data_IF_878485806459
#
_entry.id   IF_878485806459
#
_cell.length_a   1.000
_cell.length_b   1.000
_cell.length_c   1.000
_cell.angle_alpha   90.00
_cell.angle_beta   90.00
_cell.angle_gamma   90.00
#
_symmetry.space_group_name_H-M   'P 1'
#
loop_
_entity.id
_entity.type
_entity.pdbx_description
1 polymer ?
#
# COMPACT_ATOMS: atom_id res chain seq x y z
N UNK A 1 15.69 4.58 -3.97
CA UNK A 1 14.43 3.84 -3.59
C UNK A 1 13.02 4.58 -4.16
N UNK A 2 12.96 5.71 -3.63
CA UNK A 2 11.70 6.74 -3.95
C UNK A 2 11.65 6.49 -5.76
N UNK A 3 12.55 6.74 -6.87
CA UNK A 3 11.83 6.45 -8.01
C UNK A 3 11.33 6.00 -8.93
N UNK A 4 12.20 4.41 -7.93
CA UNK A 4 11.63 2.81 -8.18
C UNK A 4 10.02 2.46 -7.68
N UNK A 5 9.81 2.84 -6.31
CA UNK A 5 8.41 3.15 -5.68
C UNK A 5 7.60 3.60 -6.57
N UNK A 6 8.12 4.71 -7.47
CA UNK A 6 6.97 5.84 -8.27
C UNK A 6 6.55 5.16 -9.40
N UNK A 7 7.92 4.05 -10.12
CA UNK A 7 7.51 3.11 -11.10
C UNK A 7 6.86 1.98 -11.06
N UNK A 8 6.92 1.45 -9.74
CA UNK A 8 6.23 0.43 -9.48
C UNK A 8 5.21 0.49 -9.19
N UNK A 9 4.62 1.76 -8.66
CA UNK A 9 3.25 2.53 -8.54
C UNK A 9 3.06 3.73 -8.81
N UNK A 10 2.84 3.82 -9.78
CA UNK A 10 2.51 5.26 -10.90
C UNK A 10 1.17 5.97 -10.68
N UNK A 11 -0.03 4.72 -9.95
CA UNK A 11 -1.02 5.20 -9.42
C UNK A 11 -0.93 6.65 -8.18
N UNK A 12 0.48 6.72 -7.51
CA UNK A 12 0.64 8.10 -6.66
C UNK A 12 0.90 9.10 -7.39
N UNK A 13 0.93 9.45 -8.90
CA UNK A 13 0.29 10.26 -9.73
C UNK A 13 -0.64 11.04 -9.82
N UNK A 14 -2.27 9.95 -9.27
CA UNK A 14 -3.27 10.21 -9.48
C UNK A 14 -3.50 11.13 -8.06
N UNK A 15 -2.93 11.14 -7.21
CA UNK A 15 -3.00 12.54 -6.13
C UNK A 15 -2.46 13.83 -6.79
N UNK A 16 -3.37 14.72 -6.89
CA UNK A 16 -3.25 16.29 -6.26
C UNK A 16 -2.13 17.01 -6.09
N UNK A 17 -2.03 16.67 -4.61
CA UNK A 17 -1.14 17.41 -3.98
C UNK A 17 0.05 16.74 -3.34
N UNK A 18 0.90 17.13 -4.01
CA UNK A 18 2.31 16.73 -3.80
C UNK A 18 2.83 16.54 -2.75
N UNK A 19 3.08 17.59 -1.65
CA UNK A 19 2.60 17.08 -0.32
C UNK A 19 2.39 15.50 0.31
N UNK A 20 1.33 15.50 0.03
CA UNK A 20 0.59 14.00 -0.53
C UNK A 20 1.39 12.40 -0.97
N UNK A 21 1.55 13.34 -2.06
CA UNK A 21 2.25 12.00 -2.98
C UNK A 21 3.57 11.70 -2.01
N UNK A 22 4.52 12.87 -1.74
CA UNK A 22 6.45 12.44 -0.99
C UNK A 22 5.95 12.16 0.11
N UNK A 23 4.94 11.70 0.79
CA UNK A 23 4.35 11.37 2.30
C UNK A 23 3.94 10.24 2.25
N UNK A 24 3.47 9.41 1.21
CA UNK A 24 2.99 8.20 0.32
C UNK A 24 4.15 7.43 -0.13
N UNK A 25 4.98 8.26 -0.50
CA UNK A 25 6.75 7.58 -1.01
C UNK A 25 7.40 7.56 0.08
N UNK A 26 7.52 8.65 0.94
CA UNK A 26 7.93 8.57 2.40
C UNK A 26 7.71 7.04 3.45
N UNK A 27 6.24 7.13 3.51
CA UNK A 27 6.10 5.95 3.88
C UNK A 27 6.52 4.82 3.82
N UNK A 28 6.31 4.53 2.30
CA UNK A 28 7.09 3.45 1.35
C UNK A 28 8.05 3.24 1.65
N UNK A 29 9.25 4.46 1.65
CA UNK A 29 10.87 4.31 1.85
C UNK A 29 10.83 3.63 3.65
N UNK A 30 10.34 4.27 4.46
CA UNK A 30 10.35 3.78 6.29
C UNK A 30 10.00 2.49 5.79
N UNK A 31 9.06 2.17 5.44
CA UNK A 31 8.51 0.66 5.87
C UNK A 31 9.28 -0.53 5.08
N UNK A 32 9.64 -0.40 3.90
CA UNK A 32 10.58 -1.05 3.34
C UNK A 32 12.14 -1.08 4.32
N UNK A 33 13.08 -0.17 4.62
CA UNK A 33 14.11 -0.10 5.14
C UNK A 33 14.34 -0.86 6.52
N UNK A 34 12.89 -0.28 7.18
CA UNK A 34 12.52 -0.94 8.17
C UNK A 34 12.21 -2.50 8.19
N UNK A 35 11.86 -3.00 6.76
CA UNK A 35 11.37 -4.51 6.85
C UNK A 35 12.53 -5.17 6.09
N UNK A 36 13.88 -4.27 6.03
CA UNK A 36 14.88 -4.83 5.49
C UNK A 36 14.81 -5.38 3.53
N UNK A 37 13.87 -4.68 3.34
CA UNK A 37 13.43 -5.03 1.45
C UNK A 37 14.26 -3.78 0.94
N UNK A 38 14.13 -4.49 -0.54
CA UNK A 38 14.34 -3.46 -1.39
C UNK A 38 12.73 -3.38 -2.42
N UNK A 39 12.71 -2.53 -3.61
CA UNK A 39 11.48 -1.61 -3.95
C UNK A 39 11.12 -3.03 -5.02
N UNK A 40 12.22 -3.48 -5.25
CA UNK A 40 11.59 -4.85 -6.12
C UNK A 40 11.45 -6.08 -5.39
N UNK A 41 11.18 -6.64 -4.12
CA UNK A 41 10.99 -7.51 -3.51
C UNK A 41 9.54 -7.89 -2.98
N UNK A 42 9.00 -5.91 -3.55
CA UNK A 42 7.39 -5.96 -2.89
C UNK A 42 6.98 -6.99 -4.48
N UNK A 43 7.07 -7.37 -5.77
CA UNK A 43 6.69 -7.91 -6.60
C UNK A 43 7.19 -9.73 -6.27
N UNK A 44 7.61 -10.21 -5.11
CA UNK A 44 8.04 -11.14 -4.84
C UNK A 44 7.40 -11.63 -3.30
N UNK A 45 6.83 -10.82 -2.51
CA UNK A 45 6.55 -10.83 -1.85
C UNK A 45 5.20 -11.53 -1.68
N UNK A 46 4.54 -12.72 -1.06
CA UNK A 46 3.08 -12.92 -1.07
C UNK A 46 2.33 -12.00 -0.73
N UNK A 47 1.19 -11.66 -1.06
CA UNK A 47 0.38 -10.65 -0.58
C UNK A 47 0.09 -11.18 1.28
N UNK A 48 -0.60 -12.83 1.40
CA UNK A 48 -0.63 -12.94 2.34
C UNK A 48 0.46 -14.03 2.66
N UNK A 49 0.64 -14.58 3.46
CA UNK A 49 1.15 -15.30 4.64
C UNK A 49 -0.35 -17.35 4.60
N UNK A 50 -1.41 -16.60 4.39
CA UNK A 50 -2.39 -17.88 4.83
C UNK A 50 -2.63 -18.71 3.92
N UNK A 51 -2.43 -18.33 2.63
CA UNK A 51 -2.64 -19.05 1.29
C UNK A 51 -1.07 -19.50 0.89
N UNK A 52 -1.43 -21.04 1.01
CA UNK A 52 -0.14 -22.09 0.12
C UNK A 52 -0.05 -21.34 -0.71
N UNK A 53 1.17 -21.04 -0.95
CA UNK A 53 1.49 -20.98 -2.32
C UNK A 53 0.86 -19.61 -3.33
N UNK A 54 0.52 -18.73 -1.93
CA UNK A 54 0.15 -17.35 -2.74
C UNK A 54 0.39 -17.09 -4.01
N UNK A 55 -0.38 -17.05 -5.46
CA UNK A 55 0.49 -16.28 -6.53
C UNK A 55 0.17 -15.03 -6.67
N UNK A 56 -0.30 -14.70 -5.96
CA UNK A 56 -0.52 -12.64 -6.17
C UNK A 56 0.54 -12.32 -5.37
N UNK A 57 1.42 -10.79 -5.70
CA UNK A 57 2.48 -10.35 -4.78
C UNK A 57 1.52 -9.26 -4.13
N UNK A 58 2.62 -8.77 -2.82
CA UNK A 58 2.28 -7.61 -2.93
C UNK A 58 1.67 -6.42 -3.53
N UNK A 59 2.56 -6.30 -4.34
CA UNK A 59 2.64 -5.10 -5.39
C UNK A 59 1.57 -5.15 -6.72
N UNK A 60 0.68 -7.01 -6.73
CA UNK A 60 -0.01 -6.71 -6.91
C UNK A 60 -1.30 -6.81 -6.38
N UNK A 61 -1.69 -6.93 -5.02
CA UNK A 61 -2.45 -6.94 -4.57
C UNK A 61 -3.24 -5.42 -4.01
N UNK A 62 -1.84 -4.60 -4.01
CA UNK A 62 -2.02 -2.94 -3.46
C UNK A 62 -2.21 -2.53 -4.71
N UNK A 63 -1.73 -2.78 -6.25
CA UNK A 63 -2.40 -1.84 -7.18
C UNK A 63 -3.85 -2.59 -7.78
N UNK A 64 -3.88 -3.81 -7.37
CA UNK A 64 -5.35 -4.19 -7.64
C UNK A 64 -6.30 -3.36 -7.02
N UNK A 65 -6.05 -3.20 -5.49
CA UNK A 65 -6.99 -2.76 -4.89
C UNK A 65 -7.08 -0.80 -4.81
N UNK A 66 -6.11 -0.42 -4.59
CA UNK A 66 -5.77 1.16 -5.71
C UNK A 66 -6.75 1.05 -6.72
N UNK A 67 -6.62 0.48 -7.95
CA UNK A 67 -7.73 0.75 -9.19
C UNK A 67 -9.04 0.43 -8.84
N UNK A 68 -9.40 -0.55 -8.08
CA UNK A 68 -10.58 -1.06 -7.72
C UNK A 68 -11.01 0.33 -7.25
N UNK A 69 -10.98 0.66 -5.67
CA UNK A 69 -10.96 1.88 -5.30
C UNK A 69 -11.23 3.37 -6.23
N UNK A 70 -10.11 3.44 -7.16
CA UNK A 70 -10.40 4.68 -7.69
C UNK A 70 -11.59 4.66 -8.49
N UNK A 71 -11.82 3.12 -9.21
CA UNK A 71 -13.09 2.64 -10.22
C UNK A 71 -14.45 2.67 -9.39
N UNK A 72 -14.46 2.59 -8.15
CA UNK A 72 -15.45 2.91 -7.51
C UNK A 72 -15.81 3.75 -6.72
N UNK A 73 -15.00 4.76 -6.99
CA UNK A 73 -15.11 6.62 -5.96
C UNK A 73 -15.35 7.03 -7.69
N UNK A 74 -15.26 6.79 -8.32
CA UNK A 74 -15.82 7.33 -9.92
C UNK A 74 -17.05 7.34 -9.80
N UNK A 75 -17.71 5.63 -10.25
CA UNK A 75 -19.15 5.78 -9.96
C UNK A 75 -20.07 6.18 -8.84
N UNK A 76 -19.24 6.55 -7.66
CA UNK A 76 -19.86 7.28 -6.56
C UNK A 76 -19.64 8.18 -6.72
N UNK A 77 -18.59 9.19 -7.16
CA UNK A 77 -18.75 10.81 -7.49
C UNK A 77 -19.42 11.00 -8.73
N UNK A 78 -20.10 9.87 -9.49
CA UNK A 78 -21.10 10.38 -10.86
C UNK A 78 -22.25 10.44 -10.06
N UNK A 79 -22.51 10.14 -8.85
CA UNK A 79 -24.43 9.64 -8.77
C UNK A 79 -24.43 10.25 -7.82
N UNK A 80 -23.65 10.31 -6.12
CA UNK A 80 -24.02 11.32 -5.12
C UNK A 80 -23.89 12.44 -5.08
N UNK A 81 -22.86 12.92 -5.76
CA UNK A 81 -22.48 14.42 -5.22
C UNK A 81 -23.07 15.23 -6.12
N UNK A 82 -23.93 14.72 -6.73
CA UNK A 82 -24.66 15.14 -7.81
C UNK A 82 -25.79 15.57 -7.44
N UNK A 83 -26.67 14.89 -6.65
CA UNK A 83 -27.62 15.27 -5.61
C UNK A 83 -26.91 16.18 -4.66
N UNK A 84 -26.15 15.72 -3.31
CA UNK A 84 -25.78 16.74 -2.94
C UNK A 84 -24.16 16.63 -2.52
N UNK A 85 -23.49 17.83 -3.13
CA UNK A 85 -22.12 17.86 -3.05
C UNK A 85 -21.34 18.27 -1.48
N UNK A 86 -21.75 17.27 -0.54
CA UNK A 86 -20.99 16.92 0.91
C UNK A 86 -20.99 15.49 0.68
N UNK A 87 -21.39 14.48 -0.41
CA UNK A 87 -20.81 13.06 -0.52
C UNK A 87 -19.73 13.18 -1.50
N UNK A 88 -18.80 14.10 -2.31
CA UNK A 88 -17.97 14.48 -2.61
C UNK A 88 -16.51 13.50 -1.73
N UNK A 89 -16.47 12.47 -2.14
CA UNK A 89 -14.93 11.60 -2.23
C UNK A 89 -14.05 12.19 -2.48
N UNK A 90 -13.20 11.93 -1.71
CA UNK A 90 -11.65 12.55 -2.13
C UNK A 90 -10.60 12.12 -2.21
N UNK A 91 -10.32 12.16 -4.16
CA UNK A 91 -9.46 11.64 -4.83
C UNK A 91 -8.06 11.29 -4.06
N UNK A 92 -7.88 12.12 -3.58
CA UNK A 92 -6.43 12.19 -2.80
C UNK A 92 -6.03 11.22 -1.99
N UNK A 93 -7.05 11.76 -1.04
CA UNK A 93 -7.06 10.62 0.45
C UNK A 93 -7.13 9.65 0.11
N UNK A 94 -8.33 8.80 -0.93
CA UNK A 94 -8.84 7.53 -1.22
C UNK A 94 -7.64 7.00 -1.58
N UNK A 95 -6.68 7.28 -2.91
CA UNK A 95 -5.74 6.98 -3.73
C UNK A 95 -4.32 6.49 -2.56
N UNK A 96 -4.18 7.48 -1.69
CA UNK A 96 -3.37 7.68 -0.58
C UNK A 96 -3.71 6.76 0.01
N UNK A 97 -4.60 5.98 1.02
CA UNK A 97 -5.51 5.25 1.42
C UNK A 97 -4.97 3.88 1.08
N UNK A 98 -5.48 3.93 -0.17
CA UNK A 98 -5.30 2.68 -0.72
C UNK A 98 -3.84 1.99 -1.03
N UNK A 99 -3.28 3.50 -1.90
CA UNK A 99 -1.98 2.37 -1.70
C UNK A 99 -1.20 2.24 -0.22
N UNK A 100 -1.85 2.71 0.46
CA UNK A 100 -0.87 2.29 2.10
C UNK A 100 -1.48 1.55 3.23
N UNK A 101 -2.77 1.21 2.36
CA UNK A 101 -3.52 0.41 3.34
C UNK A 101 -3.57 -1.10 3.64
N UNK A 102 -2.29 -1.53 3.41
CA UNK A 102 -1.10 -2.66 3.66
C UNK A 102 0.05 -2.99 3.90
N UNK A 103 0.55 -1.23 4.01
CA UNK A 103 2.05 -0.68 4.15
C UNK A 103 2.87 -1.65 5.78
N UNK A 104 2.04 -1.58 6.70
CA UNK A 104 2.43 -2.45 7.47
C UNK A 104 2.82 -3.81 7.57
N UNK A 105 2.41 -4.78 6.09
CA UNK A 105 2.99 -6.13 5.81
C UNK A 105 4.33 -6.06 5.39
N UNK A 106 5.14 -4.78 4.88
CA UNK A 106 6.65 -4.72 4.73
C UNK A 106 7.09 -5.01 6.21
N UNK A 107 7.11 -4.86 7.18
CA UNK A 107 7.73 -4.60 8.58
C UNK A 107 7.10 -5.78 9.11
N UNK A 108 5.90 -6.53 8.84
CA UNK A 108 5.42 -7.79 9.48
C UNK A 108 6.06 -8.73 9.00
N UNK A 109 6.87 -8.98 7.91
CA UNK A 109 7.08 -9.92 6.82
C UNK A 109 9.14 -9.77 6.98
N UNK A 110 9.40 -10.29 6.94
CA UNK A 110 11.00 -10.69 6.92
C UNK A 110 11.41 -11.48 6.13
N UNK A 111 12.59 -11.62 5.23
CA UNK A 111 13.42 -12.69 4.72
C UNK A 111 13.86 -13.76 5.44
N UNK A 112 13.59 -14.73 5.62
CA UNK A 112 14.73 -15.72 6.47
C UNK A 112 15.94 -16.22 6.40
N UNK A 113 17.04 -17.06 6.58
CA UNK A 113 18.43 -17.17 6.30
C UNK A 113 17.95 -18.15 4.61
N UNK A 114 16.86 -18.71 4.60
CA UNK A 114 16.75 -19.51 3.50
C UNK A 114 16.17 -18.77 2.53
N UNK A 115 15.97 -17.43 2.15
CA UNK A 115 15.37 -16.25 1.58
C UNK A 115 14.44 -16.29 1.29
N UNK A 116 13.38 -17.03 2.44
CA UNK A 116 12.11 -17.44 2.26
C UNK A 116 11.44 -15.83 2.67
N UNK A 117 10.14 -15.48 2.59
CA UNK A 117 9.13 -14.55 3.17
C UNK A 117 8.56 -15.84 4.62
N UNK A 118 9.06 -15.24 5.65
CA UNK A 118 7.96 -15.57 6.89
C UNK A 118 7.65 -14.64 7.73
N UNK A 119 6.83 -14.85 8.85
CA UNK A 119 6.27 -13.70 9.35
C UNK A 119 7.38 -13.21 10.83
N UNK A 120 7.80 -12.01 10.37
CA UNK A 120 8.53 -11.43 11.41
C UNK A 120 8.50 -11.67 13.31
N UNK A 121 9.27 -10.74 13.83
CA UNK A 121 9.37 -11.08 15.23
C UNK A 121 8.15 -10.00 15.46
N UNK A 122 8.72 -8.99 14.97
CA UNK A 122 7.25 -7.62 15.31
C UNK A 122 6.26 -8.27 14.67
N UNK A 123 5.79 -8.69 13.42
CA UNK A 123 4.65 -9.06 13.24
C UNK A 123 3.94 -10.20 13.78
N UNK A 124 4.91 -11.36 14.81
CA UNK A 124 4.12 -11.81 15.87
C UNK A 124 3.20 -11.34 16.77
N UNK A 125 3.83 -9.98 17.00
CA UNK A 125 3.35 -9.41 18.16
C UNK A 125 2.48 -7.97 17.76
N UNK A 126 2.75 -7.34 16.81
CA UNK A 126 1.93 -6.16 16.06
C UNK A 126 1.66 -6.50 14.86
N UNK A 127 0.15 -6.50 14.38
CA UNK A 127 -0.18 -6.89 12.94
C UNK A 127 0.05 -5.57 11.89
N UNK A 128 -0.11 -5.81 11.04
CA UNK A 128 0.14 -4.65 9.60
C UNK A 128 -1.13 -3.50 9.84
N UNK A 129 -2.17 -4.06 10.25
CA UNK A 129 -2.85 -2.73 10.32
C UNK A 129 -3.02 -1.73 11.45
N UNK A 130 -1.84 -2.04 12.71
CA UNK A 130 -1.53 -0.59 13.45
C UNK A 130 0.12 0.04 12.97
N UNK A 131 0.99 -1.55 12.74
CA UNK A 131 2.34 -0.46 12.15
C UNK A 131 2.13 0.08 11.15
N UNK A 132 1.37 -0.48 10.05
CA UNK A 132 0.36 0.93 8.66
C UNK A 132 -0.07 1.60 9.09
N UNK A 133 -0.70 2.51 10.38
CA UNK A 133 -1.23 3.46 10.49
C UNK A 133 -0.28 4.02 11.05
N UNK A 134 0.91 3.63 11.90
CA UNK A 134 2.06 4.33 12.61
C UNK A 134 3.08 4.36 11.59
N UNK A 135 3.42 3.88 10.40
CA UNK A 135 3.69 4.35 9.63
C UNK A 135 3.31 5.76 8.19
N UNK A 136 1.91 5.72 8.46
CA UNK A 136 1.32 6.42 7.59
C UNK A 136 1.03 7.70 8.46
N UNK A 137 1.47 7.69 9.73
CA UNK A 137 1.01 9.00 10.65
C UNK A 137 2.29 10.19 10.10
#
# INVERSE_FOLDING_TARGET
>A
MEKRIRELFPEIEWIKDKGLQDKVVASYVDALKTGGWEPNDMDKIPFTLLIPNCPFTYLDHVKGVTRIAKKAMDEFNAIYPVKDPKFMMDNDLLVAGALLHDVGKLVEYEKNAAGETVKSVMGKNLRHPFSGTVIAL
#
